data_IF_600789932571
#
_entry.id   IF_600789932571
#
_cell.length_a   1.000
_cell.length_b   1.000
_cell.length_c   1.000
_cell.angle_alpha   90.00
_cell.angle_beta   90.00
_cell.angle_gamma   90.00
#
_symmetry.space_group_name_H-M   'P 1'
#
loop_
_entity.id
_entity.type
_entity.pdbx_description
1 polymer ?
#
# COMPACT_ATOMS: atom_id res chain seq x y z
N UNK A 1 6.57 1.50 7.28
CA UNK A 1 6.59 3.05 7.24
C UNK A 1 6.74 4.66 6.54
N UNK A 2 7.38 5.60 7.28
CA UNK A 2 6.78 6.59 6.98
C UNK A 2 6.65 6.96 5.51
N UNK A 3 7.82 6.54 4.45
CA UNK A 3 7.99 6.87 3.15
C UNK A 3 6.71 6.35 2.67
N UNK A 4 6.01 5.33 2.70
CA UNK A 4 5.00 3.99 2.38
C UNK A 4 3.97 5.33 2.59
N UNK A 5 3.95 6.14 3.67
CA UNK A 5 2.71 7.42 4.42
C UNK A 5 2.13 7.90 3.10
N UNK A 6 3.43 8.80 2.93
CA UNK A 6 4.00 9.30 1.60
C UNK A 6 3.29 9.11 0.23
N UNK A 7 2.90 7.91 -0.02
CA UNK A 7 2.67 7.66 -1.55
C UNK A 7 0.90 7.42 -1.25
N UNK A 8 0.39 7.55 -0.35
CA UNK A 8 -1.03 7.86 0.04
C UNK A 8 -1.44 9.54 0.35
N UNK A 9 -0.24 10.07 0.46
CA UNK A 9 -0.35 11.90 0.70
C UNK A 9 -1.27 12.21 -0.44
N UNK A 10 -2.38 13.67 0.05
CA UNK A 10 -3.25 14.15 -0.85
C UNK A 10 -2.48 14.96 -2.11
N UNK A 11 -1.68 15.38 -1.57
CA UNK A 11 -0.84 16.57 -2.75
C UNK A 11 0.27 15.28 -3.38
N UNK A 12 0.06 15.50 -4.56
CA UNK A 12 0.72 14.57 -5.92
C UNK A 12 1.97 14.98 -5.73
N UNK A 13 2.83 15.71 -5.49
CA UNK A 13 4.13 16.00 -5.45
C UNK A 13 4.54 15.39 -4.43
N UNK A 14 3.92 15.25 -3.06
CA UNK A 14 4.53 14.46 -2.14
C UNK A 14 4.74 12.94 -2.91
N UNK A 15 3.82 12.31 -3.48
CA UNK A 15 3.45 10.96 -3.88
C UNK A 15 4.47 10.90 -4.78
N UNK A 16 5.00 11.95 -5.63
CA UNK A 16 5.88 11.82 -6.34
C UNK A 16 7.28 11.45 -5.87
N UNK A 17 7.44 12.72 -5.07
CA UNK A 17 8.74 12.67 -4.09
C UNK A 17 9.06 11.31 -3.61
N UNK A 18 8.32 10.81 -2.54
CA UNK A 18 7.97 9.67 -2.55
C UNK A 18 8.74 8.21 -3.24
N UNK A 19 8.11 8.34 -4.44
CA UNK A 19 8.15 7.22 -5.64
C UNK A 19 10.21 7.74 -6.30
N UNK A 20 10.56 8.55 -6.34
CA UNK A 20 11.62 9.22 -6.38
C UNK A 20 12.47 8.51 -5.17
N UNK A 21 12.09 8.58 -4.17
CA UNK A 21 13.18 7.95 -2.97
C UNK A 21 13.11 6.72 -2.91
N UNK A 22 11.63 5.97 -2.93
CA UNK A 22 11.99 4.52 -3.25
C UNK A 22 12.65 3.94 -4.57
N UNK A 23 12.49 4.33 -5.92
CA UNK A 23 13.68 4.23 -6.71
C UNK A 23 14.49 4.26 -6.90
N UNK A 24 15.18 5.67 -6.59
CA UNK A 24 16.53 6.14 -6.68
C UNK A 24 17.52 5.65 -5.63
N UNK A 25 16.86 6.05 -4.36
CA UNK A 25 17.72 6.55 -3.56
C UNK A 25 17.78 5.19 -2.23
N UNK A 26 16.58 4.25 -2.87
CA UNK A 26 16.37 2.53 -2.03
C UNK A 26 17.06 1.25 -2.97
N UNK A 27 16.26 1.47 -4.02
CA UNK A 27 16.83 0.02 -4.98
C UNK A 27 17.32 0.31 -5.80
N UNK A 28 17.67 1.92 -6.40
CA UNK A 28 18.41 2.62 -7.11
C UNK A 28 19.99 2.49 -6.59
N UNK A 29 19.95 2.41 -5.26
CA UNK A 29 21.10 2.93 -4.40
C UNK A 29 22.25 1.99 -5.16
N UNK A 30 23.36 2.33 -5.11
CA UNK A 30 24.64 2.02 -5.10
C UNK A 30 25.51 1.97 -3.57
N UNK A 31 24.69 2.31 -2.78
CA UNK A 31 25.23 2.53 -1.22
C UNK A 31 24.43 1.45 -0.04
N UNK A 32 23.28 1.13 -0.45
CA UNK A 32 22.48 -0.04 0.20
C UNK A 32 23.00 -1.33 -0.25
N UNK A 33 23.69 -1.98 0.34
CA UNK A 33 23.42 -3.40 0.30
C UNK A 33 22.34 -4.29 -0.46
N UNK A 34 22.41 -5.28 -1.19
CA UNK A 34 22.01 -5.99 -1.73
C UNK A 34 20.73 -6.65 -1.14
N UNK A 35 21.81 -6.99 0.37
CA UNK A 35 20.91 -7.76 1.26
C UNK A 35 19.64 -7.18 2.03
N UNK A 36 19.96 -5.79 2.13
CA UNK A 36 19.28 -4.71 2.78
C UNK A 36 18.20 -3.84 2.09
N UNK A 37 18.08 -4.30 0.51
CA UNK A 37 17.66 -4.28 -0.12
C UNK A 37 16.15 -5.49 -0.05
N UNK A 38 16.70 -6.75 -0.41
CA UNK A 38 16.28 -7.80 -0.48
C UNK A 38 15.21 -7.94 1.22
N UNK A 39 15.78 -7.40 2.30
CA UNK A 39 14.74 -7.28 2.77
C UNK A 39 13.73 -6.36 2.52
N UNK A 40 13.92 -5.16 2.60
CA UNK A 40 12.97 -3.92 2.21
C UNK A 40 12.18 -4.36 1.32
N UNK A 41 12.38 -5.14 0.37
CA UNK A 41 11.36 -5.71 -0.59
C UNK A 41 10.54 -6.55 0.22
N UNK A 42 11.27 -7.70 0.46
CA UNK A 42 10.25 -8.72 1.26
C UNK A 42 9.00 -7.66 1.83
N UNK A 43 9.26 -6.99 3.12
CA UNK A 43 8.45 -6.48 4.00
C UNK A 43 7.62 -5.48 3.12
N UNK A 44 7.85 -4.77 2.41
CA UNK A 44 7.10 -3.59 1.49
C UNK A 44 6.24 -4.07 0.59
N UNK A 45 6.79 -4.52 -0.59
CA UNK A 45 6.35 -5.55 -1.81
C UNK A 45 5.13 -5.12 -2.05
N UNK A 46 4.05 -5.60 -1.15
CA UNK A 46 2.67 -6.13 -1.40
C UNK A 46 2.31 -4.63 -1.45
N UNK A 47 2.30 -4.62 -0.21
CA UNK A 47 1.64 -3.09 0.62
C UNK A 47 2.04 -1.96 -0.54
N UNK A 48 3.20 -2.00 -1.27
CA UNK A 48 3.80 -0.55 -2.10
C UNK A 48 2.65 -0.97 -3.63
N UNK A 49 2.53 -2.06 -4.02
CA UNK A 49 1.71 -2.69 -4.95
C UNK A 49 0.29 -2.08 -4.59
N UNK A 50 -0.31 -2.45 -4.18
CA UNK A 50 -1.58 -1.47 -3.38
C UNK A 50 -1.63 -0.02 -3.50
N UNK A 51 -0.54 0.33 -2.88
CA UNK A 51 -0.53 1.86 -2.86
C UNK A 51 -0.02 2.39 -3.78
N UNK A 52 0.38 1.89 -4.69
CA UNK A 52 0.61 2.22 -5.61
C UNK A 52 -0.77 2.28 -7.42
N UNK A 53 -1.57 1.19 -6.58
CA UNK A 53 -3.01 0.88 -7.25
C UNK A 53 -4.06 1.88 -6.62
N UNK A 54 -3.80 2.72 -5.46
CA UNK A 54 -4.50 2.84 -5.29
C UNK A 54 -4.94 4.54 -6.02
N UNK A 55 -3.36 5.06 -5.62
CA UNK A 55 -3.26 6.31 -6.01
C UNK A 55 -2.51 6.55 -7.57
N UNK A 56 -2.95 6.27 -8.37
CA UNK A 56 -2.45 6.15 -9.88
C UNK A 56 -2.08 7.93 -10.38
N UNK A 57 -3.00 8.71 -9.76
CA UNK A 57 -2.53 10.22 -10.35
C UNK A 57 -2.41 10.49 -11.77
N UNK A 58 -2.26 11.53 -12.02
CA UNK A 58 -2.14 12.20 -13.23
C UNK A 58 -1.76 12.02 -14.25
N UNK A 59 -0.67 12.07 -15.35
CA UNK A 59 0.00 11.63 -16.65
C UNK A 59 1.49 11.72 -16.42
N UNK A 60 2.07 12.89 -15.63
CA UNK A 60 3.38 12.65 -14.85
C UNK A 60 3.23 11.87 -13.64
N UNK A 61 2.76 11.52 -12.79
CA UNK A 61 2.83 10.45 -12.50
C UNK A 61 2.54 9.06 -12.31
N UNK A 62 2.27 8.49 -13.79
CA UNK A 62 2.84 7.44 -14.82
C UNK A 62 4.12 7.32 -14.77
N UNK A 63 4.77 8.96 -15.56
CA UNK A 63 6.54 8.52 -15.56
C UNK A 63 7.19 8.07 -14.06
N UNK A 64 6.69 8.71 -12.91
CA UNK A 64 7.30 8.25 -11.47
C UNK A 64 6.92 7.18 -10.86
N UNK A 65 6.07 6.82 -11.45
CA UNK A 65 5.78 5.41 -11.12
C UNK A 65 6.72 3.93 -11.72
N UNK A 66 6.59 4.46 -13.11
CA UNK A 66 7.29 3.50 -14.02
C UNK A 66 8.95 3.64 -13.91
N UNK A 67 9.28 4.68 -13.23
CA UNK A 67 10.62 4.86 -13.40
C UNK A 67 10.86 4.23 -12.13
N UNK A 68 10.22 4.31 -10.88
CA UNK A 68 10.15 3.64 -9.64
C UNK A 68 10.09 2.18 -10.11
N UNK A 69 9.50 1.10 -10.89
CA UNK A 69 9.10 -0.26 -11.17
C UNK A 69 10.43 -0.26 -11.88
N UNK A 70 10.52 0.32 -12.58
CA UNK A 70 12.05 -0.37 -13.68
C UNK A 70 13.97 -0.08 -12.73
N UNK A 71 13.64 0.64 -11.23
CA UNK A 71 14.40 0.74 -10.67
C UNK A 71 14.59 -0.65 -9.21
N UNK A 72 13.28 -0.95 -9.09
CA UNK A 72 12.77 -2.03 -8.64
C UNK A 72 13.52 -3.20 -9.36
N UNK A 73 12.86 -3.97 -10.49
CA UNK A 73 13.01 -4.56 -11.79
C UNK A 73 14.34 -5.11 -11.65
N UNK A 74 14.81 -4.15 -12.01
CA UNK A 74 16.38 -3.90 -12.04
C UNK A 74 17.11 -4.66 -10.72
N UNK A 75 16.84 -4.22 -9.44
CA UNK A 75 17.30 -4.75 -8.76
C UNK A 75 17.01 -6.47 -8.17
N UNK A 76 15.81 -6.45 -8.94
CA UNK A 76 15.55 -7.99 -8.90
C UNK A 76 15.63 -8.94 -9.56
N UNK A 77 16.11 -8.25 -10.76
CA UNK A 77 16.26 -8.88 -11.88
C UNK A 77 18.12 -9.72 -11.54
N UNK A 78 18.81 -8.23 -10.62
CA UNK A 78 20.37 -8.53 -10.63
C UNK A 78 20.49 -9.35 -9.73
N UNK A 79 19.71 -9.09 -8.90
CA UNK A 79 19.94 -9.83 -7.12
C UNK A 79 19.79 -11.88 -7.51
N UNK A 80 18.68 -11.61 -8.53
CA UNK A 80 18.39 -13.01 -9.03
C UNK A 80 19.70 -13.50 -9.65
N UNK A 81 20.07 -12.97 -10.96
CA UNK A 81 21.01 -13.10 -11.26
C UNK A 81 22.75 -13.67 -10.43
N UNK A 82 22.81 -12.90 -9.52
CA UNK A 82 23.68 -13.12 -8.79
C UNK A 82 23.28 -14.24 -7.55
N UNK A 83 22.44 -15.09 -7.65
CA UNK A 83 21.85 -16.63 -7.05
C UNK A 83 21.10 -15.83 -5.77
N UNK A 84 21.21 -14.60 -5.68
CA UNK A 84 19.70 -14.15 -4.35
C UNK A 84 18.27 -15.02 -4.57
N UNK A 85 17.52 -14.79 -3.90
CA UNK A 85 16.39 -15.33 -3.57
C UNK A 85 15.45 -13.96 -3.33
N UNK A 86 14.49 -14.05 -3.98
CA UNK A 86 13.68 -12.49 -3.55
C UNK A 86 12.24 -12.73 -3.36
N UNK A 87 12.15 -13.51 -2.12
CA UNK A 87 11.00 -14.00 -1.37
C UNK A 87 9.63 -12.26 -0.99
N UNK A 88 8.74 -12.49 -0.83
CA UNK A 88 7.58 -11.66 -0.31
C UNK A 88 6.98 -12.01 1.25
N UNK A 89 7.23 -11.00 2.17
CA UNK A 89 6.38 -11.70 2.96
C UNK A 89 4.42 -11.92 2.84
N UNK A 90 4.11 -13.00 3.02
CA UNK A 90 3.03 -13.66 2.87
C UNK A 90 3.04 -14.52 4.24
N UNK A 91 1.09 -14.03 4.47
CA UNK A 91 1.14 -14.38 5.29
C UNK A 91 -0.37 -15.19 5.30
N UNK A 92 -0.35 -16.98 5.28
CA UNK A 92 -1.47 -17.96 5.12
C UNK A 92 -2.82 -17.32 5.81
N UNK A 93 -3.19 -16.69 7.01
CA UNK A 93 -4.36 -16.00 7.51
C UNK A 93 -4.55 -14.90 7.00
N UNK A 94 -6.09 -14.60 6.21
CA UNK A 94 -6.59 -13.23 6.01
C UNK A 94 -7.53 -13.47 6.73
N UNK A 95 -7.80 -11.78 6.81
CA UNK A 95 -9.01 -11.16 7.50
C UNK A 95 -9.55 -9.71 6.37
N UNK A 96 -10.80 -10.39 6.31
CA UNK A 96 -12.06 -9.19 5.51
C UNK A 96 -12.45 -8.61 6.39
N UNK A 97 -12.26 -7.32 6.47
CA UNK A 97 -12.67 -6.38 7.25
C UNK A 97 -13.44 -5.08 6.35
N UNK A 98 -14.73 -5.32 6.04
CA UNK A 98 -15.63 -4.56 5.23
C UNK A 98 -16.42 -3.26 6.32
N UNK A 99 -16.58 -2.35 6.20
CA UNK A 99 -17.37 -1.39 7.16
C UNK A 99 -17.43 -0.42 5.66
N UNK A 100 -18.18 1.08 6.58
CA UNK A 100 -18.68 1.79 5.76
C UNK A 100 -17.84 3.16 6.08
N UNK A 101 -16.66 3.10 7.18
CA UNK A 101 -15.93 3.86 7.05
C UNK A 101 -16.20 5.72 7.32
N UNK A 102 -17.67 5.63 7.64
CA UNK A 102 -18.09 7.54 7.45
C UNK A 102 -17.98 8.11 8.86
N UNK A 103 -16.65 8.65 9.86
CA UNK A 103 -15.21 8.15 9.07
C UNK A 103 -14.95 6.89 9.33
N UNK A 104 -13.28 6.68 9.35
CA UNK A 104 -12.37 5.77 9.51
C UNK A 104 -12.06 6.21 11.17
N UNK A 105 -12.00 5.49 11.93
CA UNK A 105 -11.81 6.38 13.32
C UNK A 105 -10.46 5.65 13.68
N UNK A 106 -9.70 6.46 15.05
CA UNK A 106 -9.01 5.55 15.93
C UNK A 106 -9.23 4.17 16.50
N UNK A 107 -10.49 3.94 16.55
CA UNK A 107 -11.45 2.76 16.82
C UNK A 107 -11.01 1.88 16.06
N UNK A 108 -11.72 1.85 15.06
CA UNK A 108 -11.24 1.19 13.32
C UNK A 108 -9.83 0.46 13.88
N UNK A 109 -8.77 1.28 13.62
CA UNK A 109 -7.17 1.18 13.30
C UNK A 109 -6.92 0.27 14.32
N UNK A 110 -7.55 0.55 15.44
CA UNK A 110 -6.92 -0.53 17.03
C UNK A 110 -7.54 -1.73 16.75
N UNK A 111 -8.47 -2.05 16.37
CA UNK A 111 -9.41 -3.44 16.18
C UNK A 111 -8.51 -3.77 14.91
N UNK A 112 -7.90 -3.23 14.03
CA UNK A 112 -7.51 -3.55 12.56
C UNK A 112 -5.86 -4.24 12.92
N UNK A 113 -5.52 -3.45 13.50
CA UNK A 113 -4.06 -3.49 14.02
C UNK A 113 -3.64 -4.90 14.89
N UNK A 114 -5.27 -5.16 15.92
CA UNK A 114 -4.94 -6.64 16.44
C UNK A 114 -5.29 -7.31 16.16
N UNK A 115 -6.28 -7.45 15.28
CA UNK A 115 -6.04 -8.40 14.00
C UNK A 115 -5.29 -8.78 13.34
N UNK A 116 -4.07 -7.78 12.76
CA UNK A 116 -2.84 -7.89 11.85
C UNK A 116 -1.57 -8.43 13.27
N UNK A 117 -1.89 -8.15 14.33
CA UNK A 117 -1.11 -8.39 15.41
C UNK A 117 -1.06 -10.26 15.83
N UNK A 118 -2.50 -10.64 15.48
CA UNK A 118 -2.82 -12.07 15.71
C UNK A 118 -2.01 -13.09 14.36
N UNK A 119 -1.78 -12.39 13.42
CA UNK A 119 -1.28 -13.21 12.47
C UNK A 119 -1.63 -13.09 10.97
N UNK A 120 -2.45 -12.44 10.68
CA UNK A 120 -3.38 -12.13 9.68
C UNK A 120 -3.10 -11.21 8.73
N UNK A 121 -3.24 -11.51 7.62
CA UNK A 121 -3.01 -10.33 6.54
C UNK A 121 -4.33 -10.12 6.47
N UNK A 122 -4.38 -8.27 6.52
CA UNK A 122 -5.76 -7.82 6.87
C UNK A 122 -6.08 -7.29 5.49
N UNK A 123 -7.04 -7.11 5.29
CA UNK A 123 -7.46 -6.25 4.20
C UNK A 123 -8.99 -5.90 3.90
N UNK A 124 -8.92 -4.56 4.31
CA UNK A 124 -9.99 -3.60 4.15
C UNK A 124 -11.13 -3.40 3.21
N UNK A 125 -12.28 -3.51 3.41
CA UNK A 125 -13.37 -3.00 2.22
C UNK A 125 -14.13 -1.62 2.21
N UNK A 126 -13.93 -1.14 2.19
CA UNK A 126 -15.16 0.69 2.02
C UNK A 126 -16.43 0.17 0.94
N UNK A 127 -17.52 0.33 2.15
CA UNK A 127 -18.55 0.01 1.40
C UNK A 127 -18.99 1.44 0.39
N UNK A 128 -19.77 1.22 -0.58
CA UNK A 128 -20.35 1.81 -1.82
C UNK A 128 -21.17 3.19 -0.80
N UNK A 129 -22.16 2.01 -0.37
CA UNK A 129 -22.92 2.77 0.62
C UNK A 129 -22.75 3.00 2.01
N UNK A 130 -23.52 4.38 2.49
CA UNK A 130 -22.90 5.11 3.39
C UNK A 130 -24.91 5.14 4.15
N UNK A 131 -24.76 4.61 5.68
CA UNK A 131 -26.30 4.81 6.15
C UNK A 131 -26.47 6.17 6.89
N UNK A 132 -25.27 6.89 6.84
CA UNK A 132 -25.52 8.42 7.46
C UNK A 132 -25.95 9.28 6.81
N UNK A 133 -26.71 10.03 7.30
CA UNK A 133 -28.02 11.04 6.60
C UNK A 133 -27.25 12.12 5.65
N UNK A 134 -25.65 12.49 5.93
CA UNK A 134 -24.99 13.20 5.49
C UNK A 134 -23.40 12.76 5.10
N UNK A 135 -23.54 11.06 3.84
CA UNK A 135 -22.59 10.43 4.11
C UNK A 135 -21.48 11.05 3.26
N UNK A 136 -20.10 11.29 3.70
CA UNK A 136 -19.11 11.40 2.49
C UNK A 136 -19.10 10.83 1.32
N UNK A 137 -18.56 11.10 0.20
CA UNK A 137 -18.52 10.50 -0.99
C UNK A 137 -17.73 9.32 -0.73
N UNK A 138 -18.13 7.85 -1.10
CA UNK A 138 -17.10 6.66 -1.40
C UNK A 138 -15.09 6.91 -1.79
N UNK A 139 -15.29 7.96 -2.68
CA UNK A 139 -13.96 8.19 -3.13
C UNK A 139 -13.22 8.94 -1.73
N UNK A 140 -13.97 9.84 -1.40
CA UNK A 140 -13.34 10.50 0.10
C UNK A 140 -12.70 9.64 1.04
N UNK A 141 -14.21 8.85 1.76
CA UNK A 141 -14.18 7.39 2.60
C UNK A 141 -12.57 6.53 2.06
N UNK A 142 -12.71 6.56 1.04
CA UNK A 142 -11.68 5.46 0.68
C UNK A 142 -9.97 5.67 1.01
N UNK A 143 -10.19 7.38 0.56
CA UNK A 143 -8.99 7.89 0.45
C UNK A 143 -8.29 7.91 2.34
N UNK A 144 -9.06 9.08 3.11
CA UNK A 144 -9.12 8.34 4.41
C UNK A 144 -8.48 7.35 4.88
N UNK A 145 -9.35 6.03 5.47
CA UNK A 145 -8.61 4.39 5.05
C UNK A 145 -7.73 4.41 4.52
N UNK A 146 -7.49 4.81 3.08
CA UNK A 146 -5.72 4.37 2.67
C UNK A 146 -4.49 5.24 3.29
N UNK A 147 -5.33 6.68 3.49
CA UNK A 147 -3.96 7.41 4.42
C UNK A 147 -3.91 6.64 5.39
N UNK A 148 -4.68 6.96 6.40
CA UNK A 148 -4.77 5.87 7.63
C UNK A 148 -4.09 5.18 7.80
N UNK A 149 -3.47 3.52 7.09
CA UNK A 149 -3.41 2.18 6.96
C UNK A 149 -1.75 2.54 6.41
N UNK A 150 -1.58 3.80 5.34
CA UNK A 150 -0.73 3.55 4.05
C UNK A 150 0.77 3.07 5.07
N UNK A 151 0.67 3.36 6.49
CA UNK A 151 2.21 2.98 7.00
C UNK A 151 2.02 1.51 7.90
N UNK A 152 1.17 1.28 7.61
CA UNK A 152 1.05 -0.13 8.09
C UNK A 152 1.38 -1.35 7.56
N UNK A 153 2.02 -1.96 8.04
CA UNK A 153 2.37 -3.52 7.19
C UNK A 153 1.48 -4.51 7.72
N UNK A 154 1.12 -5.09 6.35
CA UNK A 154 0.19 -6.48 6.72
C UNK A 154 -1.36 -5.82 6.63
N UNK A 155 -1.74 -4.55 6.54
CA UNK A 155 -3.08 -3.97 6.25
C UNK A 155 -3.35 -3.29 4.83
N UNK A 156 -4.08 -3.58 4.66
CA UNK A 156 -4.01 -3.46 2.75
C UNK A 156 -5.90 -2.57 2.73
N UNK A 157 -6.14 -1.78 1.84
CA UNK A 157 -7.34 -1.64 1.50
C UNK A 157 -7.70 -1.93 -0.22
N UNK A 158 -8.88 -2.62 0.36
CA UNK A 158 -9.15 -3.96 -0.58
C UNK A 158 -9.47 -2.80 -2.42
N UNK A 159 -9.00 -3.85 -3.50
CA UNK A 159 -9.13 -2.75 -4.96
C UNK A 159 -10.95 -2.34 -5.09
N UNK A 160 -10.62 -1.05 -5.34
CA UNK A 160 -12.35 -0.65 -5.81
C UNK A 160 -12.36 -1.09 -7.47
N UNK A 161 -11.71 -1.44 -7.75
CA UNK A 161 -11.91 -2.23 -9.09
C UNK A 161 -12.18 -3.76 -9.29
N UNK A 162 -12.16 -4.18 -7.85
CA UNK A 162 -12.37 -5.60 -7.80
C UNK A 162 -14.28 -5.28 -6.72
N UNK A 163 -15.10 -6.07 -8.00
CA UNK A 163 -16.67 -5.50 -7.20
C UNK A 163 -16.68 -6.49 -6.15
N UNK A 164 -16.84 -5.75 -5.08
CA UNK A 164 -17.56 -6.56 -3.70
C UNK A 164 -18.69 -6.24 -3.02
N UNK A 165 -19.66 -7.71 -3.69
CA UNK A 165 -21.19 -7.58 -3.05
C UNK A 165 -21.30 -8.01 -1.61
N UNK A 166 -21.73 -6.84 -0.86
CA UNK A 166 -21.62 -7.73 0.93
C UNK A 166 -23.30 -7.66 0.75
N UNK A 167 -23.68 -7.45 0.08
CA UNK A 167 -25.33 -7.49 0.16
C UNK A 167 -26.07 -8.74 -0.37
N UNK A 168 -25.48 -9.74 -0.32
CA UNK A 168 -25.83 -11.69 -0.86
C UNK A 168 -25.32 -12.34 -0.15
#
# INVERSE_FOLDING_TARGET
GLILSCLANYREQVRQEALLVIGQHIFGSQILAERDKSRMFSLCAKKLLFLLNENKGGELSLYYRAATLSHIDRFISRYQLFGGLVETSTREKIAFFPGTFDPFTLSHKGIVREIRDLGYEVYLAVDEFSWSKKPQPHMIRRQIVNLSIAGDFHIHLFPNDIPVNLSK
#
